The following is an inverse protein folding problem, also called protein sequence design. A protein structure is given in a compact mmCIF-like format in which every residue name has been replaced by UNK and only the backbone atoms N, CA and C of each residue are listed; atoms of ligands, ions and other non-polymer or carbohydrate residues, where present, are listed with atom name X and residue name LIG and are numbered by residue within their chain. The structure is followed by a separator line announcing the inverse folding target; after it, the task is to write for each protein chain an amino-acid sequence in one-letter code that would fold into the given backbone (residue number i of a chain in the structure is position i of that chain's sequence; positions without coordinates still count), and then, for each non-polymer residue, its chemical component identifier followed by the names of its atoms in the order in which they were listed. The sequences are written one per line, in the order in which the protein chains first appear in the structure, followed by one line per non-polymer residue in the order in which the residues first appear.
data_IF_578210273788
#
_entry.id   IF_578210273788
#
_cell.length_a   1.000
_cell.length_b   1.000
_cell.length_c   1.000
_cell.angle_alpha   90.00
_cell.angle_beta   90.00
_cell.angle_gamma   90.00
#
_symmetry.space_group_name_H-M   'P 1'
#
loop_
_entity.id
_entity.type
_entity.pdbx_description
1 polymer ?
#
# COMPACT_ATOMS: atom_id res chain seq x y z
N UNK A 1 -14.97 20.80 -14.75
CA UNK A 1 -13.52 19.45 -15.53
C UNK A 1 -14.60 18.18 -14.82
N UNK A 2 -15.28 17.19 -15.65
CA UNK A 2 -15.61 15.95 -14.85
C UNK A 2 -14.79 15.32 -14.15
N UNK A 3 -15.03 14.52 -12.55
CA UNK A 3 -14.13 14.05 -12.44
C UNK A 3 -14.67 12.19 -12.75
N UNK A 4 -13.27 12.02 -12.69
CA UNK A 4 -13.60 9.94 -13.42
C UNK A 4 -13.78 9.05 -11.68
N UNK A 5 -14.11 9.54 -10.51
CA UNK A 5 -13.71 9.71 -9.42
C UNK A 5 -14.74 7.96 -8.88
N UNK A 6 -14.73 7.28 -8.90
CA UNK A 6 -15.71 6.50 -8.43
C UNK A 6 -16.84 6.12 -9.97
N UNK A 7 -15.99 6.15 -10.85
CA UNK A 7 -16.79 5.98 -11.93
C UNK A 7 -16.47 4.69 -13.28
N UNK A 8 -16.83 4.06 -13.66
CA UNK A 8 -16.93 3.18 -14.52
C UNK A 8 -15.58 3.77 -15.67
N UNK A 9 -15.00 4.81 -15.13
CA UNK A 9 -14.02 5.60 -16.49
C UNK A 9 -12.81 5.05 -16.32
N UNK A 10 -11.98 4.56 -17.08
CA UNK A 10 -10.58 4.43 -17.14
C UNK A 10 -10.05 5.75 -17.46
N UNK A 11 -9.10 5.96 -16.28
CA UNK A 11 -7.64 6.98 -16.59
C UNK A 11 -6.67 6.50 -16.52
N UNK A 12 -5.76 7.22 -16.96
CA UNK A 12 -4.16 7.14 -17.13
C UNK A 12 -3.56 8.34 -15.70
N UNK A 13 -2.71 7.27 -15.07
CA UNK A 13 -1.48 7.80 -14.15
C UNK A 13 -0.03 7.09 -14.27
N UNK A 14 0.62 8.57 -14.57
CA UNK A 14 2.50 7.84 -14.72
C UNK A 14 3.07 7.94 -13.41
N UNK A 15 3.90 7.38 -13.10
CA UNK A 15 5.29 7.55 -12.50
C UNK A 15 6.53 7.66 -12.60
N UNK A 16 7.67 8.26 -12.42
CA UNK A 16 8.53 8.72 -12.66
C UNK A 16 9.89 8.34 -11.84
N UNK A 17 10.84 7.94 -12.32
CA UNK A 17 12.32 7.53 -11.64
C UNK A 17 13.16 8.56 -11.89
N UNK A 18 13.88 8.91 -11.17
CA UNK A 18 15.59 9.97 -11.20
C UNK A 18 16.54 8.81 -10.94
N UNK A 19 17.47 9.21 -11.61
CA UNK A 19 18.54 8.68 -11.84
C UNK A 19 19.82 9.43 -10.46
N UNK A 20 19.69 8.77 -9.20
CA UNK A 20 20.81 9.10 -8.14
C UNK A 20 21.92 8.37 -8.43
N UNK A 21 23.21 9.73 -7.86
CA UNK A 21 24.04 8.83 -7.89
C UNK A 21 25.18 9.25 -8.97
N UNK A 22 25.01 9.91 -9.90
CA UNK A 22 25.73 9.97 -11.28
C UNK A 22 26.47 11.38 -10.69
N UNK A 23 27.73 11.50 -10.95
CA UNK A 23 28.72 12.22 -10.79
C UNK A 23 29.21 12.48 -11.90
N UNK A 24 30.56 13.65 -12.10
CA UNK A 24 31.38 14.14 -13.43
C UNK A 24 30.16 13.66 -15.02
N UNK A 25 30.93 12.85 -15.80
CA UNK A 25 30.78 12.28 -16.38
C UNK A 25 30.21 10.88 -16.97
N UNK A 26 29.69 10.36 -15.63
CA UNK A 26 29.55 9.03 -15.27
C UNK A 26 28.07 9.19 -16.79
N UNK A 27 28.15 7.71 -17.15
CA UNK A 27 26.97 6.96 -17.70
C UNK A 27 25.46 7.19 -17.16
N UNK A 28 24.45 7.84 -17.77
CA UNK A 28 22.99 7.94 -17.97
C UNK A 28 22.43 6.63 -17.68
N UNK A 29 21.38 6.15 -16.12
CA UNK A 29 20.56 5.53 -16.15
C UNK A 29 20.00 5.09 -17.76
N UNK A 30 19.84 3.47 -17.69
CA UNK A 30 19.44 2.70 -19.20
C UNK A 30 18.15 2.68 -18.89
N UNK A 31 17.35 2.91 -19.82
CA UNK A 31 15.97 2.59 -19.74
C UNK A 31 14.76 3.26 -19.28
N UNK A 32 13.46 3.66 -19.71
CA UNK A 32 12.21 4.40 -19.63
C UNK A 32 12.42 5.32 -18.03
N UNK A 33 12.72 6.62 -18.06
CA UNK A 33 12.17 7.38 -16.82
C UNK A 33 11.07 7.37 -16.48
N UNK A 34 9.65 6.84 -17.49
CA UNK A 34 8.61 7.27 -16.84
C UNK A 34 7.78 5.72 -17.55
N UNK A 35 6.95 5.53 -16.45
CA UNK A 35 5.90 4.36 -16.76
C UNK A 35 4.64 5.07 -16.34
N UNK A 36 3.51 4.20 -17.38
CA UNK A 36 2.06 4.90 -17.35
C UNK A 36 1.28 3.22 -17.46
N UNK A 37 0.45 3.62 -16.43
CA UNK A 37 -0.71 2.43 -16.32
C UNK A 37 -2.07 2.94 -16.38
N UNK A 38 -3.51 2.65 -17.20
CA UNK A 38 -4.31 2.86 -17.00
C UNK A 38 -5.00 2.27 -15.18
N UNK A 39 -5.84 3.03 -15.05
CA UNK A 39 -6.82 3.13 -13.29
C UNK A 39 -7.94 3.85 -13.64
N UNK A 40 -8.78 2.72 -12.65
CA UNK A 40 -10.18 3.33 -12.11
C UNK A 40 -9.43 4.18 -11.13
N UNK A 41 -10.10 5.27 -10.45
CA UNK A 41 -9.79 6.31 -9.33
C UNK A 41 -11.32 5.89 -8.28
N UNK A 42 -10.75 5.52 -7.13
CA UNK A 42 -11.66 4.86 -6.32
C UNK A 42 -11.10 5.74 -4.85
N UNK A 43 -10.44 7.11 -5.29
CA UNK A 43 -9.99 7.81 -3.81
C UNK A 43 -11.35 8.58 -3.64
N UNK A 44 -11.54 8.21 -2.25
CA UNK A 44 -13.02 9.12 -1.12
C UNK A 44 -13.99 8.03 -1.84
N UNK A 45 -13.81 7.28 -2.70
CA UNK A 45 -15.08 6.32 -2.90
C UNK A 45 -15.79 5.56 -1.70
N UNK A 46 -17.11 5.92 -1.89
CA UNK A 46 -17.45 5.23 -0.61
C UNK A 46 -18.15 3.74 -0.97
N UNK A 47 -17.02 2.45 -0.02
CA UNK A 47 -17.60 1.12 -0.57
C UNK A 47 -17.79 0.68 0.74
N UNK A 48 -18.73 -0.69 0.08
CA UNK A 48 -19.19 -1.41 1.27
C UNK A 48 -17.87 -2.23 1.37
N UNK A 49 -17.87 -2.61 3.17
CA UNK A 49 -16.43 -3.15 3.04
C UNK A 49 -16.57 -4.76 4.14
N UNK A 50 -15.45 -5.42 4.39
CA UNK A 50 -15.49 -6.46 5.24
C UNK A 50 -14.64 -5.96 6.43
N UNK A 51 -14.27 -6.98 7.20
CA UNK A 51 -13.16 -7.16 8.11
C UNK A 51 -12.52 -8.05 7.71
N UNK A 52 -10.94 -7.21 7.25
CA UNK A 52 -9.93 -8.80 7.02
C UNK A 52 -9.83 -9.36 8.32
N UNK A 53 -8.93 -11.02 7.83
CA UNK A 53 -8.59 -11.50 9.03
C UNK A 53 -7.77 -11.11 10.04
N UNK A 54 -7.11 -11.47 11.02
CA UNK A 54 -6.30 -10.98 11.94
C UNK A 54 -4.62 -11.20 10.74
N UNK A 55 -4.22 -9.68 10.73
CA UNK A 55 -3.05 -9.73 10.33
C UNK A 55 -1.88 -10.62 10.91
N UNK A 56 -0.42 -11.24 10.65
CA UNK A 56 0.63 -11.44 11.05
C UNK A 56 1.09 -10.31 12.23
N UNK A 57 1.45 -10.92 13.46
CA UNK A 57 1.99 -10.33 14.09
C UNK A 57 3.37 -9.81 13.75
N UNK A 58 3.00 -8.16 14.47
CA UNK A 58 4.36 -7.08 13.77
C UNK A 58 5.15 -7.77 14.44
N UNK A 59 6.78 -7.12 14.03
CA UNK A 59 8.11 -6.84 15.22
C UNK A 59 7.62 -6.28 16.30
N UNK A 60 8.35 -6.52 17.20
CA UNK A 60 8.41 -5.75 18.42
C UNK A 60 9.29 -4.13 18.65
N UNK A 61 8.15 -3.69 18.85
CA UNK A 61 8.35 -1.79 18.76
C UNK A 61 8.06 -1.31 20.44
N UNK A 62 9.45 -0.63 20.96
CA UNK A 62 10.48 -0.25 20.11
C UNK A 62 11.82 -1.36 19.69
N UNK A 63 12.37 -1.68 18.43
CA UNK A 63 13.37 -2.57 18.58
C UNK A 63 14.48 -3.09 19.73
N UNK A 64 14.55 -2.12 20.20
CA UNK A 64 15.30 -2.03 21.42
C UNK A 64 14.89 -1.02 21.86
N UNK A 65 14.69 -0.94 23.43
CA UNK A 65 14.42 -0.42 24.76
C UNK A 65 13.03 -1.08 25.77
N UNK A 66 12.83 -0.21 26.61
CA UNK A 66 12.23 -1.01 27.59
C UNK A 66 10.32 -0.82 27.09
N UNK A 67 10.09 -2.47 27.75
CA UNK A 67 8.66 -2.96 26.81
C UNK A 67 8.25 -3.33 25.80
N UNK A 68 9.35 -3.61 25.16
CA UNK A 68 8.47 -3.73 23.24
C UNK A 68 7.57 -4.53 23.62
N UNK A 69 6.81 -4.38 22.44
CA UNK A 69 4.92 -4.68 21.98
C UNK A 69 4.83 -5.02 20.28
N UNK A 70 4.05 -6.26 20.42
CA UNK A 70 3.83 -6.53 18.83
C UNK A 70 2.03 -6.36 18.70
N UNK A 71 2.43 -5.60 17.81
CA UNK A 71 0.79 -5.25 17.32
C UNK A 71 0.13 -7.19 16.21
N UNK A 72 -0.84 -6.80 16.28
CA UNK A 72 -1.59 -7.38 14.86
C UNK A 72 -2.98 -6.69 14.82
N UNK A 73 -3.41 -6.22 13.82
CA UNK A 73 -4.36 -5.87 13.14
C UNK A 73 -5.18 -6.24 12.60
N UNK A 74 -6.80 -5.96 12.69
CA UNK A 74 -8.25 -5.93 11.49
C UNK A 74 -8.35 -4.76 10.52
N UNK A 75 -8.34 -4.75 9.48
CA UNK A 75 -8.99 -3.69 8.91
C UNK A 75 -10.34 -3.93 8.42
N UNK A 76 -10.82 -2.98 8.07
CA UNK A 76 -11.85 -2.46 7.22
C UNK A 76 -11.65 -2.41 5.63
N UNK A 77 -11.69 -3.76 5.06
CA UNK A 77 -11.11 -4.33 3.95
C UNK A 77 -12.55 -3.64 2.99
N UNK A 78 -12.06 -2.38 1.72
CA UNK A 78 -13.07 -2.31 0.59
C UNK A 78 -13.59 -3.15 -0.51
N UNK A 79 -14.74 -3.74 -0.33
CA UNK A 79 -14.84 -4.80 -1.63
C UNK A 79 -14.75 -3.65 -2.69
N UNK A 80 -14.33 -3.77 -3.65
CA UNK A 80 -13.50 -3.52 -4.90
C UNK A 80 -14.78 -3.14 -6.07
N UNK A 81 -15.60 -2.78 -6.34
CA UNK A 81 -16.71 -2.75 -7.95
C UNK A 81 -16.10 -4.12 -8.79
N UNK A 82 -16.56 -4.57 -9.30
CA UNK A 82 -16.46 -5.69 -10.32
C UNK A 82 -16.68 -4.55 -12.15
N UNK A 83 -15.92 -3.98 -12.02
CA UNK A 83 -14.91 -3.21 -13.33
C UNK A 83 -14.12 -3.74 -13.98
N UNK A 84 -14.49 -3.78 -15.69
CA UNK A 84 -13.36 -4.40 -16.37
C UNK A 84 -11.84 -4.09 -15.95
N UNK A 85 -11.26 -5.60 -15.63
CA UNK A 85 -9.62 -5.33 -15.90
C UNK A 85 -8.59 -4.55 -16.74
N UNK A 86 -9.55 -4.69 -18.27
CA UNK A 86 -9.13 -4.57 -19.31
C UNK A 86 -9.77 -3.52 -19.72
N UNK A 87 -8.91 -2.52 -20.75
CA UNK A 87 -10.08 -1.40 -21.59
C UNK A 87 -8.94 -1.78 -23.03
N UNK A 88 -9.69 -1.60 -23.88
CA UNK A 88 -9.39 -1.79 -25.47
C UNK A 88 -9.24 -0.38 -25.57
N UNK A 89 -7.96 0.13 -25.99
CA UNK A 89 -7.01 1.36 -26.32
C UNK A 89 -7.44 2.00 -27.60
N UNK A 90 -8.24 3.43 -27.73
CA UNK A 90 -8.61 3.83 -29.08
C UNK A 90 -7.50 4.16 -29.98
N UNK A 91 -6.52 3.62 -30.30
CA UNK A 91 -5.54 3.10 -30.96
C UNK A 91 -4.21 2.18 -30.75
N UNK A 92 -4.57 1.12 -32.24
CA UNK A 92 -3.58 0.29 -32.43
C UNK A 92 -2.74 -0.69 -31.00
N UNK A 93 -2.90 -0.10 -30.04
CA UNK A 93 -1.78 -0.94 -28.84
C UNK A 93 -1.97 -2.19 -27.90
N UNK A 94 -3.56 -2.99 -28.59
CA UNK A 94 -3.82 -3.97 -27.65
C UNK A 94 -5.04 -3.34 -26.71
N UNK A 95 -5.06 -4.71 -25.57
CA UNK A 95 -5.75 -4.23 -24.82
C UNK A 95 -4.88 -3.83 -23.86
N UNK A 96 -5.20 -3.36 -22.73
CA UNK A 96 -4.16 -2.44 -21.22
C UNK A 96 -4.91 -3.21 -19.99
N UNK A 97 -4.10 -3.57 -19.29
CA UNK A 97 -4.68 -3.72 -17.83
C UNK A 97 -4.95 -2.22 -17.50
N UNK A 98 -5.80 -2.91 -16.58
CA UNK A 98 -7.00 -1.05 -15.41
C UNK A 98 -6.59 -2.02 -14.17
N UNK A 99 -5.91 -1.24 -12.96
CA UNK A 99 -6.34 -1.17 -11.70
C UNK A 99 -6.65 -0.04 -10.77
N UNK A 100 -7.42 -0.61 -9.59
CA UNK A 100 -7.66 0.45 -8.76
C UNK A 100 -6.72 1.21 -8.20
N UNK A 101 -7.09 2.63 -8.01
CA UNK A 101 -6.18 3.55 -7.47
C UNK A 101 -6.90 4.40 -6.60
N UNK A 102 -6.10 4.57 -5.74
CA UNK A 102 -6.73 5.65 -4.75
C UNK A 102 -6.91 4.71 -2.92
N UNK A 103 -7.49 6.32 -2.61
CA UNK A 103 -7.65 5.52 -0.44
C UNK A 103 -9.47 5.74 -0.24
N UNK A 104 -10.21 4.68 -0.96
CA UNK A 104 -11.57 4.59 -0.40
C UNK A 104 -11.97 4.88 0.59
N UNK A 105 -13.05 4.94 1.37
CA UNK A 105 -13.87 5.24 2.68
C UNK A 105 -14.77 3.62 2.87
N UNK A 106 -14.15 2.59 3.02
CA UNK A 106 -14.99 1.57 3.30
C UNK A 106 -15.85 1.60 4.75
N UNK A 107 -16.84 0.91 4.68
CA UNK A 107 -18.38 0.86 5.70
C UNK A 107 -18.38 -0.41 5.72
N UNK A 108 -17.71 -0.37 7.50
CA UNK A 108 -17.90 -2.06 7.90
C UNK A 108 -18.97 -1.79 9.04
N UNK A 109 -19.58 -2.61 9.64
CA UNK A 109 -20.03 -2.99 10.56
C UNK A 109 -19.13 -2.41 11.94
N UNK A 110 -19.51 -2.14 12.87
CA UNK A 110 -18.51 -1.80 14.30
C UNK A 110 -18.00 -3.31 14.72
N UNK A 111 -17.20 -3.15 14.82
CA UNK A 111 -16.26 -4.88 15.81
C UNK A 111 -15.94 -3.69 16.48
N UNK A 112 -15.90 -4.35 18.28
CA UNK A 112 -15.55 -3.40 19.24
C UNK A 112 -15.34 -2.27 19.61
N UNK A 113 -16.72 -1.52 18.88
CA UNK A 113 -16.54 0.12 19.02
C UNK A 113 -15.72 0.79 17.55
N UNK A 114 -14.96 0.05 17.30
CA UNK A 114 -14.66 0.82 16.18
C UNK A 114 -14.72 0.32 14.58
N UNK A 115 -14.61 1.05 13.52
CA UNK A 115 -15.49 1.26 12.32
C UNK A 115 -14.17 0.80 11.26
N UNK A 116 -13.03 1.04 11.28
CA UNK A 116 -11.89 1.47 10.00
C UNK A 116 -10.92 0.12 10.35
N UNK A 117 -10.22 0.11 11.61
CA UNK A 117 -9.05 -0.83 12.44
C UNK A 117 -9.36 -1.41 13.65
N UNK A 118 -8.92 -2.62 14.16
CA UNK A 118 -9.47 -2.77 15.19
C UNK A 118 -7.71 -3.62 15.50
N UNK A 119 -7.26 -3.29 16.88
CA UNK A 119 -5.63 -3.78 17.01
C UNK A 119 -5.83 -4.68 17.98
N UNK A 120 -4.85 -5.57 18.56
CA UNK A 120 -4.38 -6.30 19.58
C UNK A 120 -2.84 -6.37 19.99
N UNK A 121 -2.73 -5.84 21.14
CA UNK A 121 -1.19 -5.60 21.39
C UNK A 121 -0.63 -6.86 22.81
N UNK A 122 0.57 -7.47 22.56
CA UNK A 122 0.88 -8.36 23.37
C UNK A 122 2.55 -7.50 23.55
N UNK A 123 2.81 -7.99 24.98
CA UNK A 123 4.07 -7.69 25.29
C UNK A 123 5.20 -8.76 24.72
N UNK A 124 6.35 -8.08 23.94
CA UNK A 124 7.61 -9.43 23.63
C UNK A 124 8.21 -10.06 25.01
N UNK A 125 8.30 -11.46 24.73
CA UNK A 125 9.17 -11.54 25.89
C UNK A 125 10.59 -12.39 25.85
N UNK A 126 11.72 -12.09 27.09
CA UNK A 126 13.42 -12.63 26.69
C UNK A 126 13.55 -11.53 25.34
N UNK A 127 13.50 -10.49 25.91
CA UNK A 127 13.93 -9.49 24.60
C UNK A 127 15.08 -9.11 25.37
N UNK A 128 16.31 -9.24 24.11
CA UNK A 128 17.61 -9.50 24.10
C UNK A 128 18.35 -7.67 24.32
N UNK A 129 19.35 -7.21 25.02
CA UNK A 129 20.10 -6.34 25.00
C UNK A 129 20.72 -5.96 23.71
N UNK A 130 20.12 -4.75 22.78
CA UNK A 130 20.92 -4.53 21.75
C UNK A 130 21.72 -4.03 22.23
N UNK A 131 23.32 -4.24 21.37
CA UNK A 131 24.69 -4.32 21.61
C UNK A 131 25.51 -3.90 20.25
N UNK A 132 26.28 -3.35 20.24
CA UNK A 132 27.40 -3.08 18.94
C UNK A 132 27.54 -4.47 18.63
N UNK A 133 27.60 -4.59 17.28
CA UNK A 133 27.99 -5.96 16.85
C UNK A 133 29.51 -5.77 16.56
N UNK A 134 30.19 -5.06 16.87
CA UNK A 134 31.87 -4.71 17.06
C UNK A 134 32.32 -5.28 18.05
N UNK A 135 31.21 -4.98 19.23
CA UNK A 135 31.81 -5.60 20.79
C UNK A 135 31.34 -7.06 21.30
N UNK A 136 31.01 -7.36 20.09
CA UNK A 136 30.14 -8.84 20.07
C UNK A 136 31.03 -9.98 19.72
N UNK A 137 32.34 -9.08 19.19
CA UNK A 137 33.23 -10.17 18.37
C UNK A 137 34.38 -11.17 19.32
N UNK A 138 34.63 -12.01 19.99
CA UNK A 138 36.21 -12.71 21.00
C UNK A 138 37.08 -12.01 20.93
#
# INVERSE_FOLDING_TARGET
MKSISCEEIPGQQSRTRTCGGRKFDGKRCSGNHQDIRHCYDIHNCVLKGSWSQWSTWSLCTPPCGPNPTRVRQRLCTPLLPKFSPTVSVVEGQGEKNVTFWGTPRSLCEELQGQKLMVEEKRPCLHVPACKDPEEEKP
#
